data_IF_036093786259
#
_entry.id   IF_036093786259
#
_cell.length_a   1.000
_cell.length_b   1.000
_cell.length_c   1.000
_cell.angle_alpha   90.00
_cell.angle_beta   90.00
_cell.angle_gamma   90.00
#
_symmetry.space_group_name_H-M   'P 1'
#
loop_
_entity.id
_entity.type
_entity.pdbx_description
1 polymer ?
#
# COMPACT_ATOMS: atom_id res chain seq x y z
N UNK A 1 -31.06 20.24 -21.54
CA UNK A 1 -30.25 21.14 -20.90
C UNK A 1 -29.00 21.16 -22.71
N UNK A 2 -29.04 20.53 -23.04
CA UNK A 2 -28.22 21.14 -24.68
C UNK A 2 -28.43 22.25 -25.39
N UNK A 3 -29.45 22.53 -25.72
CA UNK A 3 -30.03 23.27 -26.22
C UNK A 3 -29.77 24.63 -25.31
N UNK A 4 -30.38 24.63 -24.19
CA UNK A 4 -30.06 26.00 -23.26
C UNK A 4 -28.25 26.45 -23.23
N UNK A 5 -27.81 25.10 -22.94
CA UNK A 5 -26.09 25.48 -22.55
C UNK A 5 -25.75 26.02 -24.36
N UNK A 6 -26.45 25.26 -25.38
CA UNK A 6 -25.90 26.03 -27.12
C UNK A 6 -26.32 27.82 -26.82
N UNK A 7 -27.27 27.81 -26.37
CA UNK A 7 -27.98 29.21 -26.58
C UNK A 7 -27.56 29.89 -25.42
N UNK A 8 -26.69 29.37 -24.77
CA UNK A 8 -25.85 30.70 -23.38
C UNK A 8 -26.73 31.12 -22.65
N UNK A 9 -28.12 30.63 -22.45
CA UNK A 9 -29.49 31.14 -21.57
C UNK A 9 -29.17 30.53 -20.24
N UNK A 10 -28.07 28.93 -20.18
CA UNK A 10 -28.00 28.06 -19.22
C UNK A 10 -26.92 27.54 -19.08
N UNK A 11 -25.48 27.98 -18.28
CA UNK A 11 -24.16 26.98 -18.03
C UNK A 11 -24.55 25.92 -17.48
N UNK A 12 -24.51 24.95 -17.94
CA UNK A 12 -25.11 23.58 -17.38
C UNK A 12 -23.84 22.37 -17.69
N UNK A 13 -23.70 21.78 -17.05
CA UNK A 13 -23.01 20.55 -17.27
C UNK A 13 -23.81 19.37 -16.83
N UNK A 14 -23.27 18.48 -17.34
CA UNK A 14 -24.08 16.83 -16.85
C UNK A 14 -22.81 15.54 -16.75
N UNK A 15 -22.76 15.29 -15.08
CA UNK A 15 -21.96 14.02 -14.75
C UNK A 15 -22.65 13.00 -14.63
N UNK A 16 -22.10 11.70 -14.56
CA UNK A 16 -22.72 10.82 -13.87
C UNK A 16 -22.40 10.59 -12.61
N UNK A 17 -23.23 9.81 -11.50
CA UNK A 17 -22.93 9.89 -10.41
C UNK A 17 -21.86 8.61 -10.28
N UNK A 18 -21.05 8.96 -9.10
CA UNK A 18 -20.12 8.14 -8.50
C UNK A 18 -20.26 6.60 -8.02
N UNK A 19 -18.97 5.99 -8.58
CA UNK A 19 -19.43 4.33 -8.09
C UNK A 19 -21.17 3.65 -8.22
N UNK A 20 -21.12 2.45 -7.63
CA UNK A 20 -22.53 1.74 -7.96
C UNK A 20 -23.13 1.28 -6.44
N UNK A 21 -24.51 0.98 -6.56
CA UNK A 21 -25.09 0.41 -5.70
C UNK A 21 -24.89 1.79 -4.22
N UNK A 22 -25.19 1.28 -3.20
CA UNK A 22 -24.66 2.30 -2.01
C UNK A 22 -23.84 2.56 -1.93
N UNK A 23 -22.62 2.29 -2.67
CA UNK A 23 -21.40 3.17 -2.46
C UNK A 23 -21.88 4.40 -2.94
N UNK A 24 -22.88 4.42 -4.55
CA UNK A 24 -22.90 6.02 -5.10
C UNK A 24 -23.25 6.92 -4.18
N UNK A 25 -25.05 5.90 -2.94
CA UNK A 25 -25.33 7.02 -2.40
C UNK A 25 -24.42 7.21 -1.42
N UNK A 26 -23.67 6.98 -0.92
CA UNK A 26 -22.64 7.00 0.09
C UNK A 26 -21.58 8.43 -0.45
N UNK A 27 -21.28 8.54 -1.60
CA UNK A 27 -20.04 9.40 -1.98
C UNK A 27 -21.33 10.78 -2.84
N UNK A 28 -22.40 10.47 -3.24
CA UNK A 28 -23.27 11.59 -3.35
C UNK A 28 -23.52 11.98 -2.00
N UNK A 29 -23.61 11.78 -0.61
CA UNK A 29 -23.95 12.08 0.55
C UNK A 29 -22.90 13.23 0.82
N UNK A 30 -21.30 12.14 0.54
CA UNK A 30 -20.17 12.87 0.66
C UNK A 30 -19.65 14.01 0.06
N UNK A 31 -20.34 14.24 -1.24
CA UNK A 31 -20.18 15.84 -2.24
C UNK A 31 -21.22 16.82 -2.00
N UNK A 32 -22.24 16.11 -1.11
CA UNK A 32 -23.17 17.14 -0.82
C UNK A 32 -22.64 17.73 0.52
N UNK A 33 -22.30 17.06 1.26
CA UNK A 33 -21.70 17.45 2.62
C UNK A 33 -20.55 18.88 2.23
N UNK A 34 -19.44 18.40 1.43
CA UNK A 34 -18.62 19.09 0.97
C UNK A 34 -18.77 20.41 0.39
N UNK A 35 -20.27 20.41 -0.40
CA UNK A 35 -20.85 21.74 -0.75
C UNK A 35 -20.92 21.96 -0.54
N UNK A 36 -22.21 22.03 0.64
CA UNK A 36 -23.40 22.19 1.39
C UNK A 36 -24.72 22.21 0.91
N UNK A 37 -24.49 20.72 -0.18
CA UNK A 37 -25.79 20.62 -0.61
C UNK A 37 -26.75 19.50 -0.02
N UNK A 38 -27.61 19.44 -0.55
CA UNK A 38 -28.46 18.25 0.21
C UNK A 38 -28.23 16.78 -1.05
N UNK A 39 -28.41 16.17 -0.69
CA UNK A 39 -27.98 14.40 -1.28
C UNK A 39 -29.66 14.04 -1.59
N UNK A 40 -30.11 14.05 -2.67
CA UNK A 40 -31.61 13.56 -3.14
C UNK A 40 -31.49 12.17 -3.44
N UNK A 41 -31.88 11.47 -2.97
CA UNK A 41 -32.82 10.05 -3.60
C UNK A 41 -34.04 9.65 -3.54
N UNK A 42 -34.55 8.61 -4.50
CA UNK A 42 -35.43 8.76 -5.05
C UNK A 42 -36.42 7.71 -3.52
N UNK A 43 -35.71 7.35 -2.68
CA UNK A 43 -36.04 6.61 -1.78
C UNK A 43 -36.78 7.76 -0.70
N UNK A 44 -36.09 8.93 -0.36
CA UNK A 44 -36.62 10.01 0.36
C UNK A 44 -37.83 10.93 0.35
N UNK A 45 -37.99 10.25 -1.47
CA UNK A 45 -39.63 10.95 -1.75
C UNK A 45 -39.68 12.41 -1.83
N UNK A 46 -38.61 13.01 -2.02
CA UNK A 46 -38.63 14.26 -2.13
C UNK A 46 -38.15 14.62 -3.65
N UNK A 47 -38.89 15.33 -4.73
CA UNK A 47 -39.47 15.27 -5.55
C UNK A 47 -38.90 16.60 -6.19
N UNK A 48 -38.28 16.37 -7.63
CA UNK A 48 -37.09 17.51 -8.10
C UNK A 48 -38.07 18.63 -7.98
N UNK A 49 -39.10 18.84 -8.82
CA UNK A 49 -39.64 19.98 -8.71
C UNK A 49 -40.13 21.05 -7.71
N UNK A 50 -39.65 20.64 -6.41
CA UNK A 50 -40.10 20.92 -4.92
C UNK A 50 -38.86 21.48 -4.48
N UNK A 51 -37.50 21.14 -5.56
CA UNK A 51 -36.02 22.20 -4.84
C UNK A 51 -35.82 23.15 -5.06
N UNK A 52 -35.57 23.46 -3.63
CA UNK A 52 -35.01 24.98 -3.86
C UNK A 52 -33.32 25.70 -3.96
N UNK A 53 -33.16 27.04 -4.27
CA UNK A 53 -32.14 27.20 -4.07
C UNK A 53 -30.92 27.19 -2.94
N UNK A 54 -31.55 26.52 -1.91
CA UNK A 54 -31.18 26.63 -0.70
C UNK A 54 -30.37 24.79 -0.35
N UNK A 55 -31.28 24.20 -1.37
CA UNK A 55 -30.79 22.82 -1.42
C UNK A 55 -29.65 22.46 -2.18
N UNK A 56 -29.21 23.18 -3.21
CA UNK A 56 -27.99 23.46 -4.40
C UNK A 56 -26.72 23.23 -3.64
N UNK A 57 -25.61 22.25 -3.69
CA UNK A 57 -24.13 22.46 -3.30
C UNK A 57 -23.50 23.47 -4.24
N UNK A 58 -22.75 24.57 -3.30
CA UNK A 58 -21.84 25.32 -3.88
C UNK A 58 -20.37 25.39 -4.09
N UNK A 59 -19.89 24.96 -5.14
CA UNK A 59 -18.06 25.08 -5.67
C UNK A 59 -17.34 26.58 -5.61
N UNK A 60 -16.41 27.11 -5.92
CA UNK A 60 -15.42 28.26 -6.09
C UNK A 60 -14.85 27.61 -7.90
N UNK A 61 -14.84 26.57 -7.74
CA UNK A 61 -14.54 25.84 -9.12
C UNK A 61 -14.75 24.45 -9.62
N UNK A 62 -15.16 23.95 -11.00
CA UNK A 62 -15.67 22.84 -11.48
C UNK A 62 -14.69 22.56 -12.27
N UNK A 63 -14.08 21.21 -12.77
CA UNK A 63 -13.17 20.79 -13.53
C UNK A 63 -13.51 19.44 -14.45
N UNK A 64 -14.46 19.61 -15.50
CA UNK A 64 -15.14 18.17 -15.44
C UNK A 64 -13.94 18.20 -17.35
N UNK A 65 -13.87 17.05 -17.62
CA UNK A 65 -12.85 16.54 -18.23
C UNK A 65 -13.50 14.95 -18.93
N UNK A 66 -13.50 14.40 -19.98
CA UNK A 66 -13.86 13.15 -20.55
C UNK A 66 -14.74 12.41 -19.86
N UNK A 67 -13.29 12.17 -18.62
CA UNK A 67 -13.16 11.05 -18.00
C UNK A 67 -13.32 11.27 -15.90
N UNK A 68 -13.13 12.55 -15.52
CA UNK A 68 -12.68 12.86 -14.23
C UNK A 68 -13.70 14.05 -14.08
N UNK A 69 -14.21 14.53 -13.02
CA UNK A 69 -14.52 15.96 -12.51
C UNK A 69 -14.14 15.73 -10.98
N UNK A 70 -13.82 17.36 -11.11
CA UNK A 70 -12.75 17.81 -10.22
C UNK A 70 -13.65 19.04 -9.66
N UNK A 71 -14.10 18.74 -8.26
CA UNK A 71 -14.67 20.06 -6.95
C UNK A 71 -13.61 20.46 -6.60
N UNK A 72 -13.37 21.85 -6.63
CA UNK A 72 -12.33 22.90 -5.61
C UNK A 72 -13.24 23.68 -4.95
N UNK A 73 -12.80 23.99 -3.97
CA UNK A 73 -13.08 24.88 -2.61
C UNK A 73 -14.83 24.73 -2.40
N UNK A 74 -15.24 23.43 -2.30
CA UNK A 74 -17.02 23.47 -2.09
C UNK A 74 -16.99 24.19 -0.76
N UNK A 75 -18.26 24.80 -0.75
CA UNK A 75 -18.79 25.70 0.51
C UNK A 75 -19.54 24.85 1.23
N UNK A 76 -19.28 23.66 1.73
CA UNK A 76 -19.67 22.80 2.64
C UNK A 76 -18.99 23.88 4.12
N UNK A 77 -19.94 23.26 5.00
CA UNK A 77 -19.40 23.89 6.49
C UNK A 77 -18.21 22.86 7.29
N UNK A 78 -16.94 23.54 7.62
CA UNK A 78 -15.66 22.70 7.72
C UNK A 78 -16.26 21.45 9.24
N UNK A 79 -17.24 21.71 10.32
CA UNK A 79 -17.87 21.10 10.97
C UNK A 79 -18.52 19.95 10.57
N UNK A 80 -19.53 19.48 9.40
CA UNK A 80 -20.30 18.51 8.84
C UNK A 80 -19.05 17.79 7.81
N UNK A 81 -17.74 18.48 7.46
CA UNK A 81 -16.61 17.89 6.58
C UNK A 81 -15.97 16.66 7.87
N UNK A 82 -15.66 17.68 9.07
CA UNK A 82 -15.41 16.95 9.73
C UNK A 82 -15.81 15.87 10.29
N UNK A 83 -17.29 16.42 10.61
CA UNK A 83 -18.07 14.48 11.14
C UNK A 83 -17.91 14.06 10.68
N UNK A 84 -18.66 14.38 9.02
CA UNK A 84 -18.23 12.97 7.77
C UNK A 84 -16.73 12.14 7.85
N UNK A 85 -16.05 13.05 8.33
CA UNK A 85 -14.05 12.01 8.11
C UNK A 85 -14.54 11.70 8.92
N UNK A 86 -14.73 12.04 10.36
CA UNK A 86 -14.28 10.72 11.58
C UNK A 86 -15.59 9.93 11.80
N UNK A 87 -16.76 9.86 10.66
CA UNK A 87 -17.59 8.90 10.63
C UNK A 87 -17.00 8.17 9.80
N UNK A 88 -16.19 7.97 8.68
CA UNK A 88 -15.52 7.46 8.09
C UNK A 88 -14.39 6.48 8.62
N UNK A 89 -13.69 7.11 9.40
CA UNK A 89 -12.65 6.72 10.11
C UNK A 89 -13.11 5.68 11.10
N UNK A 90 -14.41 5.93 12.02
CA UNK A 90 -14.92 4.66 12.37
C UNK A 90 -15.56 3.38 11.92
N UNK A 91 -15.94 3.86 10.59
CA UNK A 91 -16.27 2.76 9.39
C UNK A 91 -14.97 2.00 9.70
N UNK A 92 -13.76 2.97 8.95
CA UNK A 92 -12.55 1.75 8.31
C UNK A 92 -12.13 1.20 9.40
N UNK A 93 -12.01 1.40 11.09
CA UNK A 93 -11.38 0.61 12.08
C UNK A 93 -12.59 -0.66 12.23
N UNK A 94 -14.11 -0.60 11.87
CA UNK A 94 -14.62 -1.40 12.43
C UNK A 94 -14.31 -2.67 11.16
N UNK A 95 -14.07 -2.34 9.81
CA UNK A 95 -14.10 -2.82 9.04
C UNK A 95 -12.75 -3.98 8.59
N UNK A 96 -13.75 -5.51 8.46
CA UNK A 96 -12.68 -6.70 8.59
C UNK A 96 -12.63 -7.01 7.26
N UNK A 97 -12.98 -6.30 5.89
CA UNK A 97 -12.09 -6.49 4.61
C UNK A 97 -11.77 -5.33 4.25
N UNK A 98 -10.51 -6.08 3.60
CA UNK A 98 -9.28 -5.32 3.18
C UNK A 98 -9.67 -4.05 1.63
N UNK A 99 -10.81 -4.79 0.93
CA UNK A 99 -11.35 -4.31 -0.40
C UNK A 99 -12.41 -2.66 0.36
N UNK A 100 -13.11 -3.23 1.50
CA UNK A 100 -13.80 -2.10 2.03
C UNK A 100 -13.05 -1.08 2.76
N UNK A 101 -11.86 -0.93 3.34
CA UNK A 101 -10.59 -0.77 4.10
C UNK A 101 -10.38 0.52 3.05
N UNK A 102 -9.70 -0.67 1.88
CA UNK A 102 -9.27 0.50 1.00
C UNK A 102 -9.89 1.67 0.26
N UNK A 103 -11.50 1.01 0.03
CA UNK A 103 -12.43 2.01 -0.47
C UNK A 103 -13.07 3.16 0.42
N UNK A 104 -12.93 3.31 1.63
CA UNK A 104 -13.52 3.80 2.69
C UNK A 104 -12.21 5.15 2.71
N UNK A 105 -10.94 4.61 2.69
CA UNK A 105 -9.70 5.39 2.67
C UNK A 105 -9.46 6.22 1.05
N UNK A 106 -9.99 6.03 0.13
CA UNK A 106 -10.38 6.45 -0.98
C UNK A 106 -11.38 7.86 -0.76
N UNK A 107 -12.88 7.31 0.41
CA UNK A 107 -13.49 8.90 0.14
C UNK A 107 -12.91 9.84 1.30
N UNK A 108 -11.84 8.95 2.44
CA UNK A 108 -11.47 9.88 3.73
C UNK A 108 -10.33 10.83 2.54
N UNK A 109 -10.16 10.49 1.64
CA UNK A 109 -8.78 11.10 1.32
C UNK A 109 -9.34 12.11 0.74
N UNK A 110 -10.58 11.81 -0.43
CA UNK A 110 -11.26 13.10 -1.43
C UNK A 110 -12.21 14.05 -0.41
N UNK A 111 -12.53 13.94 0.88
CA UNK A 111 -13.32 14.70 2.33
C UNK A 111 -12.05 15.61 2.15
N UNK A 112 -10.81 14.63 2.76
CA UNK A 112 -9.55 15.61 3.59
C UNK A 112 -8.92 16.55 2.52
N UNK A 113 -9.36 16.50 1.23
CA UNK A 113 -8.22 17.35 0.31
C UNK A 113 -6.70 16.68 -0.15
N UNK A 114 -6.60 15.42 0.41
CA UNK A 114 -5.17 14.81 0.51
C UNK A 114 -5.08 14.02 -0.90
N UNK A 115 -5.28 14.17 -2.00
CA UNK A 115 -5.09 13.18 -3.05
C UNK A 115 -4.44 13.88 -4.10
N UNK A 116 -2.88 12.86 -3.72
CA UNK A 116 -1.83 13.04 -4.50
C UNK A 116 -1.51 12.30 -5.80
N UNK A 117 -1.75 12.19 -6.95
CA UNK A 117 -1.63 11.81 -8.03
C UNK A 117 -0.01 11.79 -8.60
N UNK A 118 0.10 10.51 -8.66
CA UNK A 118 1.62 10.55 -9.29
C UNK A 118 1.74 9.58 -10.36
N UNK A 119 1.88 9.97 -11.69
CA UNK A 119 1.77 9.41 -13.04
C UNK A 119 3.17 9.20 -13.51
N UNK A 120 3.69 7.92 -13.21
CA UNK A 120 4.71 7.29 -14.11
C UNK A 120 4.68 7.04 -15.54
N UNK A 121 5.31 7.76 -16.36
CA UNK A 121 6.01 7.54 -17.70
C UNK A 121 6.93 7.10 -17.97
N UNK A 122 7.08 6.35 -18.95
CA UNK A 122 8.32 5.46 -19.83
C UNK A 122 8.38 5.54 -20.99
N UNK A 123 9.52 5.11 -21.85
CA UNK A 123 9.72 4.92 -22.87
C UNK A 123 8.93 3.64 -24.08
N UNK A 124 8.92 2.42 -22.65
CA UNK A 124 7.99 1.41 -23.24
C UNK A 124 7.28 1.21 -22.47
N UNK A 125 6.40 0.00 -22.86
CA UNK A 125 4.95 -0.52 -21.58
C UNK A 125 5.81 -1.24 -20.79
N UNK A 126 7.33 -2.54 -21.19
CA UNK A 126 7.64 -2.73 -20.15
C UNK A 126 8.19 -2.49 -19.18
N UNK A 127 9.12 -1.15 -19.49
CA UNK A 127 9.93 0.26 -18.87
C UNK A 127 8.81 0.71 -17.77
N UNK A 128 7.44 1.19 -18.02
CA UNK A 128 6.60 1.91 -18.15
C UNK A 128 5.94 0.62 -16.63
N UNK A 129 6.00 -0.41 -16.91
CA UNK A 129 5.30 -1.51 -15.37
C UNK A 129 6.22 -1.63 -14.81
N UNK A 130 7.65 -1.90 -14.49
CA UNK A 130 8.72 -1.80 -14.21
C UNK A 130 8.35 -1.05 -12.93
N UNK A 131 8.68 0.68 -13.46
CA UNK A 131 8.65 1.30 -12.81
C UNK A 131 8.02 2.32 -11.74
N UNK A 132 6.60 1.72 -12.10
CA UNK A 132 5.25 1.74 -12.24
C UNK A 132 5.34 0.80 -11.08
N UNK A 133 6.01 -0.16 -10.94
CA UNK A 133 5.97 -1.66 -9.44
C UNK A 133 6.58 -0.85 -8.49
N UNK A 134 8.17 -0.21 -8.92
CA UNK A 134 8.65 0.39 -8.14
C UNK A 134 8.09 1.63 -7.02
N UNK A 135 7.38 2.52 -8.14
CA UNK A 135 6.87 3.65 -6.83
C UNK A 135 6.17 3.37 -6.44
N UNK A 136 5.28 2.20 -6.26
CA UNK A 136 4.38 1.33 -5.92
C UNK A 136 4.84 1.17 -4.46
N UNK A 137 6.19 0.30 -4.93
CA UNK A 137 6.89 -0.53 -3.38
C UNK A 137 7.26 0.70 -2.55
N UNK A 138 7.64 1.68 -3.00
CA UNK A 138 8.58 2.80 -2.42
C UNK A 138 7.35 3.78 -1.66
N UNK A 139 6.43 3.67 -2.11
CA UNK A 139 4.51 4.38 -1.10
C UNK A 139 4.52 3.35 0.05
N UNK A 140 4.41 2.03 -0.76
CA UNK A 140 4.44 1.04 0.59
C UNK A 140 5.39 0.59 1.29
N UNK A 141 6.40 1.13 1.26
CA UNK A 141 7.85 1.24 2.17
C UNK A 141 7.94 2.53 2.87
N UNK A 142 7.35 3.79 2.32
CA UNK A 142 7.44 4.85 3.35
C UNK A 142 6.18 5.06 4.21
N UNK A 143 4.67 4.24 3.54
CA UNK A 143 3.95 3.85 4.49
C UNK A 143 4.09 3.38 6.11
N UNK A 144 4.92 1.84 5.88
CA UNK A 144 5.18 1.08 6.67
C UNK A 144 6.35 1.65 7.58
N UNK A 145 7.28 2.47 7.18
CA UNK A 145 7.95 3.35 8.07
C UNK A 145 7.96 4.51 8.77
N UNK A 146 6.66 4.48 8.28
CA UNK A 146 5.57 5.76 8.95
C UNK A 146 5.08 5.38 10.35
N UNK A 147 4.64 4.02 10.17
CA UNK A 147 3.72 3.39 11.21
C UNK A 147 4.50 3.00 12.34
N UNK A 148 5.63 2.13 11.80
CA UNK A 148 6.73 1.46 13.28
C UNK A 148 7.90 2.20 12.90
N UNK A 149 8.75 3.21 12.19
CA UNK A 149 9.38 3.54 12.53
C UNK A 149 10.77 3.04 11.12
N UNK A 150 11.68 3.42 11.26
CA UNK A 150 12.97 2.78 10.49
C UNK A 150 14.28 2.21 11.27
N UNK A 151 14.82 1.18 10.64
CA UNK A 151 16.19 0.46 11.00
C UNK A 151 17.20 0.70 9.85
N UNK A 152 18.32 0.83 10.83
CA UNK A 152 19.44 0.48 9.62
C UNK A 152 19.50 -0.76 8.59
N UNK A 153 18.99 -0.56 7.57
CA UNK A 153 18.80 -1.47 6.50
C UNK A 153 20.12 -2.57 6.47
N UNK A 154 19.94 -2.86 4.97
CA UNK A 154 20.72 -4.41 4.56
C UNK A 154 21.28 -5.49 5.30
N UNK A 155 20.31 -5.80 6.30
CA UNK A 155 20.03 -6.93 6.60
C UNK A 155 20.83 -6.84 8.10
N UNK A 156 21.44 -5.52 8.66
CA UNK A 156 22.22 -4.98 9.51
C UNK A 156 21.24 -5.21 10.63
N UNK A 157 20.01 -4.85 10.81
CA UNK A 157 19.16 -5.16 11.79
C UNK A 157 18.90 -6.41 12.61
N UNK A 158 18.52 -7.19 11.49
CA UNK A 158 17.94 -8.87 11.56
C UNK A 158 19.45 -9.53 12.78
N UNK A 159 21.07 -8.86 12.09
CA UNK A 159 21.84 -9.89 12.42
C UNK A 159 21.89 -8.81 14.28
N UNK A 160 21.70 -7.82 14.25
CA UNK A 160 21.76 -7.20 15.53
C UNK A 160 21.11 -7.88 16.63
N UNK A 161 19.90 -8.02 16.33
CA UNK A 161 19.09 -8.59 16.94
C UNK A 161 18.98 -9.88 17.10
N UNK A 162 19.45 -10.40 16.18
CA UNK A 162 19.97 -12.11 16.79
C UNK A 162 20.89 -12.28 18.12
N UNK A 163 21.67 -11.04 18.09
CA UNK A 163 22.92 -11.23 19.20
C UNK A 163 22.12 -10.43 20.29
N UNK A 164 21.02 -9.86 20.32
CA UNK A 164 21.08 -9.39 21.68
C UNK A 164 20.06 -10.43 22.43
N UNK A 165 19.21 -11.87 21.73
CA UNK A 165 19.01 -12.90 22.48
C UNK A 165 19.83 -13.55 22.94
N UNK A 166 19.42 -14.49 23.88
CA UNK A 166 20.49 -15.73 24.35
C UNK A 166 19.49 -17.04 24.58
N UNK A 167 20.44 -18.25 24.42
CA UNK A 167 20.05 -19.36 25.11
C UNK A 167 19.95 -19.50 26.38
N UNK A 168 20.09 -19.16 27.17
CA UNK A 168 19.99 -19.62 28.75
C UNK A 168 18.88 -20.07 28.98
N UNK A 169 18.98 -21.21 29.52
CA UNK A 169 17.90 -21.68 29.85
C UNK A 169 16.69 -22.73 29.41
N UNK A 170 17.38 -22.68 27.83
CA UNK A 170 16.35 -23.70 27.11
C UNK A 170 16.29 -25.00 27.01
N UNK A 171 15.66 -25.90 26.74
CA UNK A 171 15.90 -27.26 26.32
C UNK A 171 16.78 -27.25 24.94
N UNK A 172 17.59 -28.74 24.86
CA UNK A 172 18.21 -28.93 23.77
C UNK A 172 17.98 -28.72 22.41
N UNK A 173 16.55 -29.36 22.30
CA UNK A 173 15.94 -29.33 20.90
C UNK A 173 15.54 -27.62 20.98
N UNK A 174 15.02 -26.73 21.97
CA UNK A 174 15.02 -25.46 21.74
C UNK A 174 16.11 -24.32 21.56
N UNK A 175 17.35 -24.82 22.05
CA UNK A 175 18.69 -24.48 21.63
C UNK A 175 18.83 -24.81 20.06
N UNK A 176 18.50 -25.80 19.66
CA UNK A 176 18.71 -26.03 17.97
C UNK A 176 18.13 -25.07 17.71
N UNK A 177 16.60 -24.66 17.98
CA UNK A 177 15.43 -24.07 17.29
C UNK A 177 16.21 -22.66 17.45
N UNK A 178 16.52 -22.23 18.54
CA UNK A 178 17.34 -21.20 18.29
C UNK A 178 18.34 -20.48 17.88
N UNK A 179 19.38 -21.70 17.69
CA UNK A 179 20.23 -21.41 16.70
C UNK A 179 20.05 -20.98 15.57
N UNK A 180 19.27 -22.23 14.66
CA UNK A 180 18.63 -21.96 13.17
C UNK A 180 18.15 -20.49 13.14
N UNK A 181 17.26 -19.97 14.00
CA UNK A 181 16.81 -18.58 14.44
C UNK A 181 17.79 -17.47 13.98
N UNK A 182 18.94 -17.83 14.94
CA UNK A 182 20.48 -17.06 14.63
C UNK A 182 21.22 -16.88 13.44
N UNK A 183 21.08 -18.15 12.84
CA UNK A 183 21.78 -18.69 11.49
C UNK A 183 21.07 -17.82 10.51
N UNK A 184 19.95 -18.03 10.23
CA UNK A 184 18.74 -17.31 9.68
C UNK A 184 18.80 -15.30 9.33
N UNK A 185 18.88 -15.51 10.69
CA UNK A 185 18.86 -13.78 10.32
C UNK A 185 20.62 -13.33 9.89
N UNK A 186 21.40 -13.86 9.77
CA UNK A 186 22.73 -13.53 8.97
C UNK A 186 22.14 -13.50 7.33
N UNK A 187 21.63 -14.27 7.10
CA UNK A 187 21.12 -14.87 5.90
C UNK A 187 21.19 -13.41 4.63
N UNK A 188 20.23 -12.73 5.13
CA UNK A 188 19.84 -11.31 4.23
C UNK A 188 21.29 -10.67 3.95
N UNK A 189 21.95 -10.51 5.15
CA UNK A 189 22.87 -9.38 4.71
C UNK A 189 24.45 -9.80 3.78
N UNK A 190 24.03 -11.48 4.00
CA UNK A 190 25.38 -11.92 3.65
C UNK A 190 24.94 -12.43 2.15
N UNK A 191 23.67 -12.46 1.55
CA UNK A 191 22.99 -12.76 0.03
C UNK A 191 23.26 -11.22 -0.63
N UNK A 192 22.53 -9.85 0.54
CA UNK A 192 23.61 -8.70 -0.10
C UNK A 192 24.50 -8.45 -0.82
N UNK A 193 25.56 -9.06 0.32
CA UNK A 193 26.41 -9.21 0.22
C UNK A 193 27.74 -9.91 -1.03
N UNK A 194 27.02 -11.20 -1.35
CA UNK A 194 27.76 -11.85 -2.02
C UNK A 194 26.87 -11.45 -4.40
N UNK A 195 25.70 -10.84 -3.98
CA UNK A 195 25.33 -10.16 -4.76
C UNK A 195 25.41 -9.08 -5.56
N UNK A 196 26.61 -8.31 -4.48
CA UNK A 196 27.09 -7.21 -4.79
C UNK A 196 29.13 -7.61 -5.11
N UNK A 197 29.25 -9.02 -5.12
CA UNK A 197 30.43 -9.34 -5.56
C UNK A 197 31.45 -9.93 -4.31
N UNK A 198 31.02 -9.79 -2.90
CA UNK A 198 32.03 -9.97 -1.76
C UNK A 198 31.47 -11.00 -0.80
N UNK A 199 32.66 -11.67 -0.25
CA UNK A 199 32.62 -12.94 0.93
C UNK A 199 31.58 -12.23 1.91
N UNK A 200 30.09 -13.09 2.03
CA UNK A 200 29.21 -12.68 2.66
C UNK A 200 29.10 -13.37 4.12
N UNK A 201 30.33 -13.90 4.12
CA UNK A 201 30.56 -14.29 5.81
C UNK A 201 31.59 -13.21 6.66
N UNK A 202 32.43 -13.15 5.84
CA UNK A 202 33.59 -11.65 5.98
C UNK A 202 32.87 -10.81 6.26
N UNK A 203 31.41 -10.52 5.50
CA UNK A 203 31.37 -9.22 5.60
C UNK A 203 30.34 -8.94 7.03
N UNK A 204 29.50 -10.43 7.07
CA UNK A 204 28.72 -10.41 8.38
C UNK A 204 29.58 -10.42 9.54
N UNK A 205 30.73 -11.29 9.69
CA UNK A 205 31.38 -11.14 11.07
C UNK A 205 31.97 -10.09 11.28
N UNK A 206 32.14 -8.97 10.17
CA UNK A 206 32.79 -7.70 10.01
C UNK A 206 31.87 -6.97 10.55
N UNK A 207 30.62 -6.46 10.23
CA UNK A 207 29.84 -5.71 10.69
C UNK A 207 29.06 -6.22 12.00
N UNK A 208 29.28 -7.29 12.27
CA UNK A 208 28.84 -8.15 14.02
C UNK A 208 29.79 -7.28 14.79
N UNK A 209 31.03 -6.92 14.72
CA UNK A 209 32.09 -5.85 15.04
C UNK A 209 31.58 -4.77 15.41
N UNK A 210 30.92 -3.99 14.59
CA UNK A 210 30.44 -2.34 15.14
C UNK A 210 29.03 -2.46 15.37
N UNK A 211 28.84 -1.69 16.07
CA UNK A 211 27.87 -0.70 16.47
C UNK A 211 26.75 0.06 16.31
N UNK A 212 25.45 0.47 16.33
CA UNK A 212 24.98 1.59 16.43
C UNK A 212 24.09 1.22 14.91
N UNK A 213 24.73 2.50 14.23
CA UNK A 213 24.16 2.22 12.83
C UNK A 213 25.29 1.54 11.62
N UNK A 214 26.26 1.18 12.18
CA UNK A 214 27.29 1.31 11.28
C UNK A 214 27.22 -0.41 10.81
N UNK A 215 27.27 -0.29 9.29
CA UNK A 215 26.99 -1.58 8.42
C UNK A 215 27.64 -1.29 7.23
N UNK A 216 27.46 -2.09 6.14
CA UNK A 216 27.73 -2.64 5.29
C UNK A 216 27.26 -2.02 3.80
N UNK A 217 27.37 -0.79 3.26
CA UNK A 217 26.90 0.16 2.35
C UNK A 217 27.59 -0.96 0.77
N UNK A 218 26.73 -2.26 0.51
CA UNK A 218 26.92 -2.88 -1.07
C UNK A 218 26.94 -2.19 -2.09
N UNK A 219 26.72 -0.67 -2.08
CA UNK A 219 26.51 0.06 -3.47
C UNK A 219 27.43 0.59 -3.58
N UNK A 220 28.54 1.21 -2.55
CA UNK A 220 29.59 1.92 -2.28
C UNK A 220 30.79 1.05 -1.54
N UNK A 221 30.31 -0.61 -1.56
CA UNK A 221 31.75 -1.17 -0.73
C UNK A 221 32.27 -0.37 0.65
N UNK A 222 31.72 0.01 1.00
CA UNK A 222 32.04 0.39 2.43
C UNK A 222 31.30 -0.01 3.26
N UNK A 223 32.63 0.52 4.70
CA UNK A 223 32.07 -0.16 6.28
C UNK A 223 31.63 1.95 6.42
N UNK A 224 30.08 1.57 7.34
CA UNK A 224 29.32 3.46 7.23
C UNK A 224 28.28 3.66 7.65
N UNK A 225 27.90 4.70 8.23
CA UNK A 225 26.87 4.94 9.42
C UNK A 225 25.76 4.64 7.87
N UNK A 226 24.61 3.67 8.24
CA UNK A 226 23.50 3.18 7.08
C UNK A 226 22.72 4.34 7.26
N UNK A 227 22.20 5.06 8.19
CA UNK A 227 21.37 6.04 8.33
C UNK A 227 21.27 6.96 7.94
N UNK A 228 22.87 7.43 7.74
CA UNK A 228 23.42 8.64 7.35
C UNK A 228 23.59 8.31 6.38
N UNK A 229 23.41 7.47 5.22
CA UNK A 229 24.34 7.05 3.99
C UNK A 229 22.65 6.82 3.09
N UNK A 230 21.32 7.14 4.31
CA UNK A 230 20.20 6.74 3.45
C UNK A 230 19.89 5.44 3.46
N UNK A 231 20.43 4.27 4.06
CA UNK A 231 20.25 2.59 3.57
C UNK A 231 19.19 2.39 5.05
N UNK A 232 18.26 2.77 4.63
CA UNK A 232 17.53 2.46 5.93
C UNK A 232 15.97 1.14 5.20
N UNK A 233 16.13 0.31 6.39
CA UNK A 233 14.53 -0.26 5.80
C UNK A 233 13.32 -0.23 7.17
N UNK A 234 12.30 0.02 6.37
CA UNK A 234 10.84 0.14 7.68
C UNK A 234 10.69 -1.04 8.54
N UNK A 235 10.95 -0.58 9.73
CA UNK A 235 10.86 -1.93 11.09
C UNK A 235 9.47 -2.84 11.03
N UNK A 236 8.25 -2.53 10.45
CA UNK A 236 7.54 -3.12 10.31
C UNK A 236 7.53 -4.46 8.97
N UNK A 237 8.13 -4.00 7.87
CA UNK A 237 8.80 -5.28 7.13
C UNK A 237 9.77 -5.85 7.19
N UNK A 238 10.54 -5.29 8.24
CA UNK A 238 11.59 -6.36 8.72
C UNK A 238 10.89 -7.52 10.17
N UNK A 239 10.18 -7.28 11.08
CA UNK A 239 9.82 -7.57 11.31
C UNK A 239 8.69 -8.72 10.91
N UNK A 240 7.92 -8.22 10.16
CA UNK A 240 6.76 -8.81 9.58
C UNK A 240 7.61 -10.09 8.61
N UNK A 241 8.44 -9.83 7.91
CA UNK A 241 9.41 -10.89 7.15
C UNK A 241 9.55 -12.33 7.77
N UNK A 242 10.64 -11.40 8.67
CA UNK A 242 11.12 -12.71 10.10
C UNK A 242 9.65 -13.35 10.63
N UNK A 243 8.88 -13.05 10.84
CA UNK A 243 7.80 -13.68 11.38
C UNK A 243 7.21 -14.69 10.51
N UNK A 244 7.00 -13.70 9.44
CA UNK A 244 6.04 -14.59 8.38
C UNK A 244 7.06 -16.32 7.83
N UNK A 245 8.37 -15.81 7.70
CA UNK A 245 9.61 -16.63 7.13
C UNK A 245 9.87 -17.90 8.47
N UNK A 246 9.89 -17.25 9.67
CA UNK A 246 9.57 -18.22 10.73
C UNK A 246 8.37 -18.95 10.88
N UNK A 247 7.01 -18.65 10.63
CA UNK A 247 5.46 -19.50 10.37
C UNK A 247 5.73 -20.16 9.93
N UNK A 248 6.39 -20.11 8.35
CA UNK A 248 6.16 -20.76 7.13
C UNK A 248 7.11 -22.32 7.32
N UNK A 249 8.83 -21.90 8.28
CA UNK A 249 9.42 -22.78 8.38
C UNK A 249 9.20 -23.37 9.50
N UNK A 250 8.43 -23.70 10.15
CA UNK A 250 7.56 -23.93 11.32
C UNK A 250 6.69 -25.14 10.86
N UNK A 251 6.22 -24.81 10.26
CA UNK A 251 4.94 -25.94 9.24
C UNK A 251 6.13 -26.48 8.58
N UNK A 252 6.75 -26.38 7.79
CA UNK A 252 7.61 -26.93 6.88
C UNK A 252 8.29 -28.31 8.31
N UNK A 253 9.19 -28.11 8.60
CA UNK A 253 9.84 -28.64 9.85
C UNK A 253 9.01 -29.40 10.39
N UNK A 254 7.89 -29.51 10.86
CA UNK A 254 7.08 -30.49 11.78
C UNK A 254 5.80 -31.29 10.58
N UNK A 255 6.11 -30.88 9.28
CA UNK A 255 5.51 -31.70 8.11
C UNK A 255 5.74 -33.11 7.89
N UNK A 256 5.64 -34.11 8.36
CA UNK A 256 5.68 -35.58 8.14
C UNK A 256 5.73 -36.13 7.03
N UNK A 257 4.66 -36.10 6.15
CA UNK A 257 4.11 -36.36 5.02
C UNK A 257 3.57 -35.49 4.52
N UNK A 258 3.04 -34.95 3.09
CA UNK A 258 2.74 -34.91 2.08
C UNK A 258 2.07 -35.71 0.84
N UNK A 259 0.63 -35.20 0.62
CA UNK A 259 0.06 -36.15 -0.21
C UNK A 259 -0.75 -35.32 -1.04
N UNK A 260 -0.05 -35.52 -2.95
CA UNK A 260 0.06 -34.73 -3.84
C UNK A 260 -0.77 -35.65 -4.98
N UNK A 261 -1.05 -34.85 -5.61
CA UNK A 261 -2.15 -35.20 -6.57
C UNK A 261 -0.92 -35.95 -7.60
N UNK A 262 -0.83 -37.22 -7.97
CA UNK A 262 -0.26 -37.92 -8.89
C UNK A 262 0.30 -36.95 -10.50
N UNK A 263 1.80 -36.83 -10.70
CA UNK A 263 1.60 -35.74 -12.17
C UNK A 263 0.65 -36.43 -13.24
N UNK A 264 -0.10 -35.59 -13.10
CA UNK A 264 -0.17 -35.80 -14.97
C UNK A 264 0.02 -36.43 -16.29
N UNK A 265 -0.02 -37.57 -16.56
CA UNK A 265 0.74 -37.74 -18.14
C UNK A 265 0.19 -36.88 -19.19
N UNK A 266 1.12 -35.28 -19.27
CA UNK A 266 1.33 -35.37 -20.53
C UNK A 266 1.47 -35.82 -21.65
N UNK A 267 0.84 -36.18 -22.33
CA UNK A 267 0.96 -36.57 -23.64
C UNK A 267 2.22 -35.61 -23.87
N UNK A 268 3.40 -35.85 -24.75
CA UNK A 268 4.65 -35.56 -25.48
C UNK A 268 3.73 -34.67 -26.65
N UNK A 269 4.09 -33.31 -26.47
CA UNK A 269 3.81 -32.48 -27.42
C UNK A 269 3.50 -32.48 -29.14
N UNK A 270 2.19 -32.37 -29.28
CA UNK A 270 1.60 -31.68 -30.48
C UNK A 270 2.16 -30.29 -30.58
N UNK A 271 2.88 -29.81 -31.26
CA UNK A 271 3.07 -28.59 -31.63
C UNK A 271 1.85 -27.85 -32.04
N UNK A 272 1.23 -27.02 -31.43
CA UNK A 272 -0.08 -26.04 -32.18
C UNK A 272 0.79 -24.81 -31.83
N UNK A 273 0.80 -25.05 -33.36
CA UNK A 273 1.04 -22.93 -33.43
C UNK A 273 -0.08 -22.10 -32.28
N UNK A 274 0.76 -21.12 -31.53
CA UNK A 274 -0.39 -20.31 -31.26
C UNK A 274 0.01 -19.33 -32.00
N UNK A 275 -1.30 -18.71 -32.61
CA UNK A 275 -1.59 -17.71 -33.84
C UNK A 275 -0.88 -16.32 -32.83
N UNK A 276 0.61 -15.75 -33.37
CA UNK A 276 0.50 -14.06 -33.33
C UNK A 276 -0.06 -13.18 -33.85
N UNK A 277 -1.60 -13.02 -33.51
CA UNK A 277 -1.67 -11.64 -33.61
C UNK A 277 -3.21 -11.37 -32.29
#
# INVERSE_FOLDING_TARGET
LVINRLRGTFNCCAVKAPGYGDRRKAMMEDIAILTGGCSIFEALGIKLENLTLADLGRAKKVIVDKDNTTIIEGAGKSDNIKARIDQIRREIENSTSDYDREKLEERLAKLSGGVAKVNVGAATESEMKEKKARVEDALHATRAAVEEGILPGGGVALLRASRSVNSKGLSDDAKTGYDIIVRACRAPLTQISENAGVDGAVVCEKVAELTDNMGYNAASDKYEDLVKSGIIDPTKVTRTALQNSASVATLLLTSEALIADMPKKDKKGGHGDHDMY
#
